data_IF_274353294203
#
_entry.id   IF_274353294203
#
_cell.length_a   1.000
_cell.length_b   1.000
_cell.length_c   1.000
_cell.angle_alpha   90.00
_cell.angle_beta   90.00
_cell.angle_gamma   90.00
#
_symmetry.space_group_name_H-M   'P 1'
#
loop_
_entity.id
_entity.type
_entity.pdbx_description
1 polymer ?
#
# COMPACT_ATOMS: atom_id res chain seq x y z
N UNK A 1 50.52 -3.09 15.36
CA UNK A 1 49.17 -2.31 14.34
C UNK A 1 48.60 -3.27 13.05
N UNK A 2 47.60 -3.99 14.07
CA UNK A 2 46.60 -5.09 12.77
C UNK A 2 45.61 -4.09 12.65
N UNK A 3 45.32 -3.97 11.26
CA UNK A 3 44.37 -3.28 10.58
C UNK A 3 43.16 -4.09 10.34
N UNK A 4 42.32 -4.19 11.64
CA UNK A 4 40.80 -5.35 11.28
C UNK A 4 40.24 -4.88 10.37
N UNK A 5 40.12 -5.34 8.73
CA UNK A 5 39.10 -5.35 8.06
C UNK A 5 38.13 -5.85 8.24
N UNK A 6 36.91 -5.12 7.67
CA UNK A 6 35.59 -5.96 8.10
C UNK A 6 34.98 -6.78 7.15
N UNK A 7 35.19 -8.42 7.07
CA UNK A 7 34.38 -9.07 6.29
C UNK A 7 33.09 -9.16 5.94
N UNK A 8 33.19 -8.55 4.51
CA UNK A 8 31.97 -8.26 3.66
C UNK A 8 30.91 -9.13 3.60
N UNK A 9 30.70 -10.43 4.04
CA UNK A 9 30.20 -11.12 4.38
C UNK A 9 29.26 -11.15 5.59
N UNK A 10 29.44 -10.45 6.57
CA UNK A 10 28.77 -9.77 7.63
C UNK A 10 27.22 -8.94 7.39
N UNK A 11 27.63 -8.00 7.06
CA UNK A 11 26.43 -7.18 6.31
C UNK A 11 25.27 -7.78 5.47
N UNK A 12 25.28 -8.71 4.41
CA UNK A 12 24.46 -9.37 3.72
C UNK A 12 23.64 -10.14 5.14
N UNK A 13 23.92 -11.03 5.34
CA UNK A 13 23.99 -11.97 6.65
C UNK A 13 23.24 -11.45 7.35
N UNK A 14 23.25 -9.90 7.84
CA UNK A 14 22.73 -9.47 8.76
C UNK A 14 20.94 -8.92 8.39
N UNK A 15 20.76 -7.91 7.08
CA UNK A 15 20.27 -7.94 5.77
C UNK A 15 19.63 -8.99 5.60
N UNK A 16 19.94 -10.21 5.39
CA UNK A 16 19.44 -11.56 5.30
C UNK A 16 18.28 -11.78 6.46
N UNK A 17 19.08 -11.86 7.52
CA UNK A 17 18.00 -12.08 8.70
C UNK A 17 17.15 -11.16 9.57
N UNK A 18 17.14 -9.89 9.12
CA UNK A 18 16.56 -9.25 9.21
C UNK A 18 14.67 -9.37 8.19
N UNK A 19 15.52 -9.59 6.75
CA UNK A 19 14.48 -9.80 6.40
C UNK A 19 13.63 -11.20 6.49
N UNK A 20 13.94 -12.02 6.98
CA UNK A 20 13.38 -13.35 7.33
C UNK A 20 12.52 -13.36 8.43
N UNK A 21 12.87 -12.11 9.88
CA UNK A 21 11.89 -11.86 10.39
C UNK A 21 11.08 -10.84 9.78
N UNK A 22 10.96 -10.15 8.92
CA UNK A 22 9.66 -9.50 8.36
C UNK A 22 9.01 -10.24 8.10
N UNK A 23 9.34 -11.58 6.95
CA UNK A 23 8.45 -12.33 6.51
C UNK A 23 7.72 -13.20 7.35
N UNK A 24 8.00 -13.49 8.21
CA UNK A 24 8.10 -14.32 9.32
C UNK A 24 6.89 -13.61 9.97
N UNK A 25 7.14 -12.62 10.59
CA UNK A 25 5.93 -11.97 11.26
C UNK A 25 5.04 -11.29 10.09
N UNK A 26 5.04 -11.25 9.12
CA UNK A 26 4.26 -10.97 8.00
C UNK A 26 3.12 -11.89 8.06
N UNK A 27 3.81 -13.06 7.95
CA UNK A 27 2.93 -14.30 7.63
C UNK A 27 2.00 -14.68 8.85
N UNK A 28 2.22 -14.69 10.19
CA UNK A 28 1.97 -14.47 11.48
C UNK A 28 0.84 -13.54 12.21
N UNK A 29 1.53 -12.58 11.39
CA UNK A 29 0.45 -11.32 11.84
C UNK A 29 -0.80 -11.50 11.14
N UNK A 30 -0.68 -11.89 9.58
CA UNK A 30 -1.59 -11.89 8.82
C UNK A 30 -2.59 -13.09 9.14
N UNK A 31 -2.29 -14.04 9.94
CA UNK A 31 -2.96 -15.26 9.98
C UNK A 31 -3.38 -15.65 11.49
N UNK A 32 -2.77 -15.16 12.14
CA UNK A 32 -2.98 -14.87 13.88
C UNK A 32 -3.44 -13.77 14.63
N UNK A 33 -3.43 -13.01 13.78
CA UNK A 33 -3.25 -11.41 14.37
C UNK A 33 -2.07 -11.35 15.26
N UNK A 34 -1.81 -9.72 15.58
CA UNK A 34 -0.97 -8.94 16.22
C UNK A 34 -0.72 -9.79 17.97
N UNK A 35 -1.75 -9.82 18.68
CA UNK A 35 -1.52 -10.23 19.56
C UNK A 35 -1.50 -11.53 19.92
N UNK A 36 -1.91 -12.45 18.97
CA UNK A 36 -1.99 -13.97 19.36
C UNK A 36 -0.48 -14.22 18.73
N UNK A 37 0.14 -13.54 18.12
CA UNK A 37 1.94 -13.94 17.93
C UNK A 37 2.56 -13.70 18.78
N UNK A 38 3.55 -14.72 18.99
CA UNK A 38 4.72 -14.45 20.09
C UNK A 38 5.63 -14.19 19.22
N UNK A 39 6.67 -13.43 19.60
CA UNK A 39 8.03 -12.76 19.10
C UNK A 39 8.96 -14.49 19.18
N UNK A 40 8.27 -15.15 20.13
CA UNK A 40 9.44 -16.46 19.96
C UNK A 40 9.02 -17.41 18.58
N UNK A 41 8.05 -17.33 17.96
CA UNK A 41 7.30 -18.55 17.19
C UNK A 41 7.12 -17.91 15.95
N UNK A 42 8.02 -15.98 15.66
CA UNK A 42 8.56 -15.38 14.38
C UNK A 42 9.93 -16.04 14.56
N UNK A 43 10.33 -15.97 15.78
CA UNK A 43 12.15 -16.23 15.66
C UNK A 43 11.78 -17.86 15.44
N UNK A 44 11.09 -19.12 15.13
CA UNK A 44 11.41 -20.33 14.67
C UNK A 44 11.06 -20.27 13.17
N UNK A 45 9.93 -19.21 12.79
CA UNK A 45 9.46 -19.07 11.62
C UNK A 45 10.54 -18.70 10.74
N UNK A 46 11.12 -17.65 10.65
CA UNK A 46 11.85 -16.92 10.51
C UNK A 46 13.78 -17.63 10.41
N UNK A 47 13.79 -18.73 11.65
CA UNK A 47 15.08 -19.50 11.63
C UNK A 47 16.42 -19.03 11.88
N UNK A 48 15.67 -18.29 12.90
CA UNK A 48 16.85 -17.51 13.97
C UNK A 48 16.80 -17.56 15.24
N UNK A 49 17.96 -17.58 16.24
CA UNK A 49 17.85 -17.24 17.81
C UNK A 49 16.85 -16.08 17.86
N UNK A 50 16.11 -16.20 19.17
CA UNK A 50 15.12 -15.59 20.29
C UNK A 50 15.73 -14.30 19.99
N UNK A 51 17.05 -14.11 20.23
CA UNK A 51 17.42 -13.24 20.66
C UNK A 51 18.48 -12.08 19.51
N UNK A 52 18.09 -12.43 18.54
CA UNK A 52 18.15 -11.60 16.97
C UNK A 52 17.03 -11.26 16.60
N UNK A 53 16.04 -11.55 17.30
CA UNK A 53 14.57 -10.38 17.11
C UNK A 53 14.48 -9.20 17.70
N UNK A 54 15.18 -9.17 18.76
CA UNK A 54 15.20 -8.27 20.28
C UNK A 54 16.51 -7.07 19.76
N UNK A 55 17.75 -7.98 18.94
CA UNK A 55 18.72 -6.62 18.35
C UNK A 55 18.29 -5.93 17.10
N UNK A 56 17.12 -6.56 16.44
CA UNK A 56 16.92 -5.96 15.31
C UNK A 56 15.68 -4.81 15.61
N UNK A 57 14.71 -5.64 16.28
CA UNK A 57 13.48 -4.94 16.69
C UNK A 57 13.43 -5.32 18.10
N UNK A 58 13.44 -3.71 19.47
CA UNK A 58 13.08 -3.82 20.37
C UNK A 58 12.17 -4.41 20.94
N UNK A 59 10.96 -4.13 20.28
CA UNK A 59 9.85 -4.51 20.32
C UNK A 59 8.59 -5.40 19.45
N UNK A 60 7.74 -6.02 19.62
CA UNK A 60 6.82 -6.63 18.59
C UNK A 60 6.06 -5.86 17.82
N UNK A 61 5.80 -4.52 18.60
CA UNK A 61 5.14 -3.26 18.12
C UNK A 61 6.09 -3.00 16.90
N UNK A 62 7.59 -2.55 17.13
CA UNK A 62 8.81 -2.14 16.24
C UNK A 62 8.63 -3.05 15.08
N UNK A 63 8.31 -4.18 15.13
CA UNK A 63 8.51 -5.33 14.30
C UNK A 63 7.01 -4.82 13.30
N UNK A 64 6.18 -4.08 13.46
CA UNK A 64 4.90 -3.79 13.30
C UNK A 64 5.26 -2.57 12.39
N UNK A 65 5.30 -1.74 12.85
CA UNK A 65 5.55 -0.90 12.37
C UNK A 65 6.59 -0.15 11.23
N UNK A 66 7.58 -1.76 11.43
CA UNK A 66 9.12 -1.71 10.06
C UNK A 66 8.02 -2.28 9.34
N UNK A 67 6.96 -3.06 9.37
CA UNK A 67 6.62 -4.30 8.02
C UNK A 67 5.50 -3.04 7.52
N UNK A 68 4.88 -2.34 8.25
CA UNK A 68 3.78 -1.14 7.92
C UNK A 68 4.55 -0.06 6.74
N UNK A 69 5.70 0.45 7.41
CA UNK A 69 6.29 1.59 6.76
C UNK A 69 7.38 1.35 5.69
N UNK A 70 8.43 0.14 5.81
CA UNK A 70 9.08 -0.75 4.68
C UNK A 70 8.14 -1.14 3.29
N UNK A 71 7.14 -1.71 3.69
CA UNK A 71 6.40 -2.64 2.76
C UNK A 71 5.58 -2.21 1.73
N UNK A 72 4.67 -0.60 2.51
CA UNK A 72 3.18 -0.51 2.26
C UNK A 72 3.72 1.47 2.10
N UNK A 73 5.00 2.00 2.08
CA UNK A 73 5.22 3.27 1.78
C UNK A 73 3.95 4.37 1.74
N UNK A 74 4.20 5.37 2.85
CA UNK A 74 3.00 6.62 2.68
C UNK A 74 3.22 6.92 1.38
N UNK A 75 4.30 6.47 0.55
CA UNK A 75 4.33 7.64 -0.78
C UNK A 75 4.80 6.72 -1.64
N UNK A 76 4.00 5.71 -2.15
CA UNK A 76 4.27 5.15 -3.08
C UNK A 76 4.98 5.30 -4.58
N UNK A 77 4.15 6.25 -5.15
CA UNK A 77 4.28 7.12 -6.16
C UNK A 77 5.40 7.91 -6.34
N UNK A 78 6.34 8.16 -6.69
CA UNK A 78 7.90 9.35 -6.74
C UNK A 78 7.50 10.06 -7.76
N UNK A 79 7.44 9.30 -8.84
CA UNK A 79 7.06 10.16 -10.37
C UNK A 79 5.54 9.99 -11.10
N UNK A 80 4.81 11.23 -10.87
CA UNK A 80 3.04 10.97 -11.59
C UNK A 80 3.37 11.26 -13.16
N UNK A 81 4.27 11.90 -13.53
CA UNK A 81 4.27 11.94 -14.72
C UNK A 81 4.54 11.11 -15.54
N UNK A 82 5.26 10.13 -15.26
CA UNK A 82 5.40 8.96 -15.69
C UNK A 82 4.00 8.03 -16.35
N UNK A 83 3.08 7.96 -15.40
CA UNK A 83 1.45 7.26 -15.39
C UNK A 83 0.51 8.63 -15.62
N UNK A 84 0.98 9.49 -16.90
CA UNK A 84 0.21 10.39 -17.41
C UNK A 84 0.05 10.08 -18.79
N UNK A 85 -1.19 9.83 -19.26
CA UNK A 85 -1.76 9.68 -20.16
C UNK A 85 -2.35 11.04 -21.21
N UNK A 86 -1.51 11.76 -22.20
CA UNK A 86 -2.12 12.84 -22.27
C UNK A 86 -3.35 12.85 -22.98
N UNK A 87 -4.90 13.59 -22.29
CA UNK A 87 -5.82 13.52 -22.61
C UNK A 87 -7.16 12.54 -22.20
N UNK A 88 -6.38 11.22 -21.69
CA UNK A 88 -7.00 10.33 -21.31
C UNK A 88 -6.78 9.67 -19.81
N UNK A 89 -7.66 10.60 -19.24
CA UNK A 89 -7.88 10.40 -17.70
C UNK A 89 -7.70 8.82 -17.10
N UNK A 90 -8.77 8.34 -17.99
CA UNK A 90 -9.16 6.95 -17.75
C UNK A 90 -7.68 6.14 -17.71
N UNK A 91 -7.32 5.94 -18.26
CA UNK A 91 -6.04 5.67 -18.73
C UNK A 91 -5.03 5.77 -17.58
N UNK A 92 -4.84 7.16 -17.41
CA UNK A 92 -3.65 7.22 -16.58
C UNK A 92 -4.15 6.59 -15.30
N UNK A 93 -5.22 6.88 -14.46
CA UNK A 93 -5.79 6.12 -13.65
C UNK A 93 -5.53 4.71 -13.19
N UNK A 94 -5.87 3.76 -14.85
CA UNK A 94 -5.69 2.43 -14.47
C UNK A 94 -3.86 2.53 -14.53
N UNK A 95 -2.83 3.50 -15.49
CA UNK A 95 -1.82 3.52 -14.91
C UNK A 95 -1.37 3.33 -13.57
N UNK A 96 -2.04 4.12 -13.00
CA UNK A 96 -1.83 4.91 -11.29
C UNK A 96 -2.25 3.03 -10.63
N UNK A 97 -3.21 2.49 -10.86
CA UNK A 97 -3.50 1.13 -9.88
C UNK A 97 -2.48 -0.27 -10.11
N UNK A 98 -1.85 0.14 -12.01
CA UNK A 98 -1.07 -1.14 -12.22
C UNK A 98 0.26 -0.61 -11.33
N UNK A 99 0.80 0.60 -11.48
CA UNK A 99 2.18 1.21 -10.56
C UNK A 99 1.84 0.41 -8.95
N UNK A 100 0.66 1.02 -8.20
CA UNK A 100 0.56 0.37 -6.68
C UNK A 100 0.60 -0.94 -6.72
N UNK A 101 -0.07 -2.03 -7.86
CA UNK A 101 -0.13 -3.34 -7.17
C UNK A 101 -1.00 -3.55 -6.30
N UNK A 102 -1.77 -2.73 -5.84
CA UNK A 102 -2.48 -2.54 -4.43
C UNK A 102 -3.18 -4.30 -4.09
N UNK A 103 -3.19 -5.26 -5.28
CA UNK A 103 -3.91 -5.83 -5.57
C UNK A 103 -3.05 -7.15 -5.86
N UNK A 104 -2.12 -7.16 -5.67
CA UNK A 104 -0.93 -8.19 -5.38
C UNK A 104 -0.96 -8.81 -4.04
N UNK A 105 -0.89 -10.21 -4.35
CA UNK A 105 -0.57 -11.27 -2.84
C UNK A 105 -0.20 -10.43 -2.04
N UNK A 106 1.30 -9.94 -2.04
CA UNK A 106 1.67 -9.45 -0.52
C UNK A 106 1.36 -8.35 -0.15
N UNK A 107 0.88 -7.12 -1.30
CA UNK A 107 0.08 -6.51 -0.58
C UNK A 107 -1.54 -6.36 0.00
N UNK A 108 -1.78 -7.42 -0.50
CA UNK A 108 -3.20 -8.09 0.11
C UNK A 108 -2.48 -8.79 1.53
N UNK A 109 -1.96 -9.45 1.59
CA UNK A 109 -1.63 -9.91 3.26
C UNK A 109 -1.67 -8.92 4.17
N UNK A 110 -0.43 -7.72 3.83
CA UNK A 110 -0.29 -6.70 4.67
C UNK A 110 -1.50 -5.84 4.81
N UNK A 111 -2.31 -5.65 3.81
CA UNK A 111 -3.69 -4.61 4.08
C UNK A 111 -4.31 -5.29 5.14
N UNK A 112 -4.25 -6.73 5.37
CA UNK A 112 -5.26 -7.53 6.48
C UNK A 112 -4.49 -6.58 7.53
N UNK A 113 -3.37 -6.71 7.98
CA UNK A 113 -2.39 -6.51 8.82
C UNK A 113 -2.75 -5.10 9.48
N UNK A 114 -2.51 -4.45 8.39
CA UNK A 114 -3.38 -2.89 8.48
C UNK A 114 -4.47 -2.60 8.91
N UNK A 115 -5.46 -3.09 8.19
CA UNK A 115 -6.71 -2.69 8.56
C UNK A 115 -7.34 -3.52 9.91
N UNK A 116 -6.57 -4.56 10.55
CA UNK A 116 -7.52 -5.47 11.63
C UNK A 116 -6.52 -4.36 12.83
N UNK A 117 -4.83 -4.09 12.62
CA UNK A 117 -4.34 -3.46 13.73
C UNK A 117 -4.66 -1.94 13.35
N UNK A 118 -4.99 -1.15 12.53
CA UNK A 118 -5.61 0.39 12.71
C UNK A 118 -6.15 0.54 14.00
N UNK A 119 -7.33 -0.03 14.26
CA UNK A 119 -8.13 0.46 15.52
C UNK A 119 -7.38 0.37 17.11
N UNK A 120 -6.56 -0.89 16.82
CA UNK A 120 -5.59 -0.82 17.94
C UNK A 120 -4.16 -0.28 18.09
N UNK A 121 -3.83 0.26 17.28
CA UNK A 121 -2.09 0.92 16.95
C UNK A 121 -2.39 2.31 16.26
N UNK A 122 -2.27 3.44 17.11
CA UNK A 122 -2.27 4.51 16.76
C UNK A 122 -1.20 4.73 15.60
N UNK A 123 0.03 4.35 15.39
CA UNK A 123 0.87 4.71 14.54
C UNK A 123 0.48 3.71 13.16
N UNK A 124 0.10 2.63 13.38
CA UNK A 124 -0.49 2.23 12.12
C UNK A 124 -1.51 2.88 11.26
N UNK A 125 -2.51 2.92 11.90
CA UNK A 125 -3.39 4.21 11.55
C UNK A 125 -3.30 5.67 10.79
N UNK A 126 -2.09 6.47 11.90
CA UNK A 126 -1.82 7.32 11.50
C UNK A 126 -0.94 7.13 9.70
N UNK A 127 -0.35 5.77 9.65
CA UNK A 127 0.65 5.89 8.61
C UNK A 127 -0.26 5.45 7.64
N UNK A 128 -1.41 4.77 7.34
CA UNK A 128 -2.62 4.76 6.66
C UNK A 128 -3.61 5.74 6.40
N UNK A 129 -3.60 6.80 7.42
CA UNK A 129 -4.10 8.50 6.71
C UNK A 129 -2.89 8.88 5.90
N UNK A 130 -1.85 9.17 6.23
CA UNK A 130 -0.64 9.50 5.54
C UNK A 130 -0.91 8.80 3.74
N UNK A 131 -0.67 7.48 4.19
CA UNK A 131 -1.09 6.59 2.13
C UNK A 131 -2.36 7.22 2.06
N UNK A 132 -3.46 7.08 2.58
CA UNK A 132 -4.50 7.65 1.72
C UNK A 132 -4.44 9.08 1.19
N UNK A 133 -3.81 9.87 2.16
CA UNK A 133 -3.95 11.37 1.76
C UNK A 133 -3.10 11.69 0.71
N UNK A 134 -2.15 11.03 -0.01
CA UNK A 134 -0.77 10.93 -0.11
C UNK A 134 -1.83 10.64 -1.79
N UNK A 135 -2.05 9.58 -1.60
CA UNK A 135 -2.66 8.39 -3.13
C UNK A 135 -4.27 9.93 -3.58
N UNK A 136 -4.56 10.07 -2.96
CA UNK A 136 -5.33 11.17 -3.16
C UNK A 136 -4.72 12.29 -3.48
N UNK A 137 -3.56 13.21 -3.16
CA UNK A 137 -3.28 14.18 -3.90
C UNK A 137 -2.41 14.23 -5.45
N UNK A 138 -1.68 12.59 -5.48
CA UNK A 138 -1.18 11.95 -6.91
C UNK A 138 -2.59 11.76 -7.33
N UNK A 139 -3.58 12.02 -7.24
CA UNK A 139 -4.57 11.14 -8.33
C UNK A 139 -5.05 12.60 -8.66
N UNK A 140 -5.15 13.61 -7.73
CA UNK A 140 -5.75 14.84 -8.13
C UNK A 140 -4.60 15.10 -9.44
N UNK A 141 -3.51 15.03 -8.91
CA UNK A 141 -2.36 15.69 -10.08
C UNK A 141 -2.29 15.05 -11.00
N UNK A 142 -2.36 13.70 -11.43
CA UNK A 142 -2.41 12.95 -12.08
C UNK A 142 -3.49 13.08 -13.30
N UNK A 143 -4.85 13.32 -12.91
CA UNK A 143 -6.20 13.47 -13.40
C UNK A 143 -5.90 15.11 -13.93
N UNK A 144 -5.81 16.24 -13.37
CA UNK A 144 -5.22 17.44 -14.03
C UNK A 144 -4.35 17.48 -14.88
N UNK A 145 -3.37 16.68 -14.99
CA UNK A 145 -1.62 16.73 -15.90
C UNK A 145 -2.86 15.88 -17.29
N UNK A 146 -3.65 15.07 -16.90
CA UNK A 146 -4.16 14.11 -18.04
C UNK A 146 -5.12 14.68 -18.90
N UNK A 147 -5.96 15.31 -18.15
CA UNK A 147 -7.16 16.49 -18.33
C UNK A 147 -6.76 16.97 -19.89
N UNK A 148 -8.30 16.66 -21.03
CA UNK A 148 -7.61 17.71 -22.04
C UNK A 148 -7.65 19.40 -22.02
N UNK A 149 -8.33 19.72 -21.26
CA UNK A 149 -8.40 20.79 -20.82
C UNK A 149 -8.35 21.18 -19.21
N UNK A 150 -8.65 22.66 -18.54
CA UNK A 150 -8.91 22.83 -16.57
C UNK A 150 -10.21 22.36 -16.54
N UNK A 151 -9.89 21.73 -15.39
CA UNK A 151 -11.12 21.10 -14.52
C UNK A 151 -10.89 21.62 -12.97
N UNK A 152 -12.57 21.95 -12.48
CA UNK A 152 -12.64 22.66 -10.76
C UNK A 152 -11.51 21.85 -10.18
N UNK A 153 -11.44 22.60 -9.22
CA UNK A 153 -10.60 21.60 -8.15
C UNK A 153 -11.92 21.17 -7.38
N UNK A 154 -13.07 21.51 -7.69
CA UNK A 154 -13.89 20.49 -6.54
C UNK A 154 -14.13 19.51 -6.91
N UNK A 155 -14.32 19.47 -8.46
CA UNK A 155 -14.52 18.03 -9.68
C UNK A 155 -13.56 16.98 -9.14
N UNK A 156 -12.28 17.56 -9.41
CA UNK A 156 -11.19 17.18 -9.23
C UNK A 156 -10.53 16.28 -8.05
N UNK A 157 -10.92 17.21 -6.69
CA UNK A 157 -11.19 16.60 -5.49
C UNK A 157 -12.21 15.42 -5.13
N UNK A 158 -13.47 15.33 -5.97
CA UNK A 158 -14.59 14.60 -6.08
C UNK A 158 -14.10 13.14 -6.99
N UNK A 159 -13.45 13.55 -8.32
CA UNK A 159 -12.94 12.31 -8.97
C UNK A 159 -11.65 11.57 -8.38
N UNK A 160 -10.86 12.35 -7.16
CA UNK A 160 -9.72 11.57 -6.62
C UNK A 160 -9.98 10.65 -5.33
N UNK A 161 -10.82 11.12 -4.58
CA UNK A 161 -11.81 10.17 -3.93
C UNK A 161 -12.28 9.42 -4.20
N UNK A 162 -13.44 9.53 -5.14
CA UNK A 162 -14.23 8.63 -5.47
C UNK A 162 -12.94 7.56 -6.29
N UNK A 163 -11.72 8.00 -6.62
CA UNK A 163 -10.78 6.62 -7.41
C UNK A 163 -10.26 6.15 -6.02
N UNK A 164 -9.85 6.48 -5.36
CA UNK A 164 -8.78 6.01 -4.07
C UNK A 164 -10.00 5.06 -3.44
N UNK A 165 -11.38 5.71 -3.14
CA UNK A 165 -12.33 4.49 -2.25
C UNK A 165 -12.33 3.54 -3.29
N UNK A 166 -12.44 3.64 -4.41
CA UNK A 166 -13.31 2.36 -5.10
C UNK A 166 -11.73 1.42 -5.29
N UNK A 167 -10.66 1.66 -5.45
CA UNK A 167 -9.20 1.11 -5.42
C UNK A 167 -8.87 0.00 -4.15
N UNK A 168 -9.18 0.56 -2.75
CA UNK A 168 -9.29 0.74 -1.45
C UNK A 168 -10.48 -0.64 -1.65
N UNK A 169 -11.69 -0.27 -2.09
CA UNK A 169 -12.43 -1.33 -1.73
C UNK A 169 -12.34 -2.62 -2.47
N UNK A 170 -12.03 -2.39 -3.53
CA UNK A 170 -11.58 -3.60 -5.06
C UNK A 170 -10.27 -4.10 -3.94
N UNK A 171 -10.03 -3.66 -3.42
CA UNK A 171 -8.41 -4.36 -2.67
C UNK A 171 -9.46 -5.35 -2.05
N UNK A 172 -10.20 -4.79 -1.06
CA UNK A 172 -10.81 -5.50 0.12
C UNK A 172 -11.53 -6.95 -0.80
N UNK A 173 -12.55 -6.28 -1.52
CA UNK A 173 -13.25 -7.23 -2.28
C UNK A 173 -12.43 -8.66 -3.18
N UNK A 174 -11.36 -8.18 -3.64
CA UNK A 174 -10.66 -9.18 -4.37
C UNK A 174 -9.87 -10.33 -2.80
N UNK A 175 -9.63 -10.14 -1.31
CA UNK A 175 -9.06 -10.56 -0.48
C UNK A 175 -10.35 -11.35 -0.28
N UNK A 176 -11.74 -11.13 -0.08
CA UNK A 176 -12.67 -11.83 0.52
C UNK A 176 -13.36 -12.74 -0.74
N UNK A 177 -13.11 -12.38 -2.08
CA UNK A 177 -13.03 -13.60 -3.12
C UNK A 177 -11.47 -14.79 -3.12
N UNK A 178 -10.63 -14.08 -2.84
CA UNK A 178 -9.76 -15.39 -2.29
C UNK A 178 -9.79 -15.94 -1.41
N UNK A 179 -10.53 -16.05 -0.16
CA UNK A 179 -10.66 -16.74 1.07
C UNK A 179 -11.63 -18.00 0.96
N UNK A 180 -12.60 -17.42 -0.27
CA UNK A 180 -13.85 -18.19 -0.89
C UNK A 180 -13.37 -19.07 -2.15
N UNK A 181 -12.04 -18.66 -2.62
CA UNK A 181 -11.33 -19.61 -3.65
C UNK A 181 -12.18 -18.86 -5.23
N UNK A 182 -12.69 -18.00 -5.38
CA UNK A 182 -13.05 -17.25 -6.52
C UNK A 182 -12.27 -16.08 -7.25
N UNK A 183 -12.17 -16.50 -8.41
CA UNK A 183 -11.86 -15.65 -9.13
C UNK A 183 -11.79 -14.08 -8.98
N UNK A 184 -10.36 -13.01 -9.39
CA UNK A 184 -10.97 -11.60 -8.90
C UNK A 184 -11.43 -11.45 -10.16
N UNK A 185 -12.31 -10.44 -9.76
CA UNK A 185 -12.59 -9.15 -11.33
C UNK A 185 -11.57 -8.03 -11.26
N UNK A 186 -10.98 -7.94 -12.43
CA UNK A 186 -10.00 -7.01 -12.80
C UNK A 186 -11.00 -5.66 -13.46
N UNK A 187 -12.77 -6.11 -14.23
CA UNK A 187 -12.77 -5.10 -15.14
C UNK A 187 -13.10 -4.47 -14.62
N UNK A 188 -14.12 -4.25 -12.93
CA UNK A 188 -14.34 -3.14 -12.40
C UNK A 188 -13.58 -2.14 -12.38
N UNK A 189 -12.49 -2.12 -12.02
CA UNK A 189 -11.34 -0.45 -11.74
C UNK A 189 -11.20 0.46 -13.24
N UNK A 190 -11.06 -0.78 -14.37
CA UNK A 190 -11.36 -0.04 -15.38
C UNK A 190 -12.49 0.85 -15.87
N UNK A 191 -13.39 -0.32 -15.37
CA UNK A 191 -14.86 0.37 -15.77
C UNK A 191 -15.20 1.85 -14.79
N UNK A 192 -14.66 2.05 -13.49
CA UNK A 192 -14.61 2.93 -12.61
C UNK A 192 -13.65 3.64 -13.06
N UNK A 193 -12.40 3.59 -13.21
CA UNK A 193 -11.54 4.96 -14.23
C UNK A 193 -12.38 5.65 -15.38
N UNK A 194 -13.06 4.59 -16.07
CA UNK A 194 -13.84 5.46 -17.10
C UNK A 194 -15.18 6.21 -16.93
N UNK A 195 -15.96 5.85 -15.89
CA UNK A 195 -16.64 6.77 -15.13
C UNK A 195 -16.24 7.89 -13.76
N UNK A 196 -14.93 7.77 -13.79
CA UNK A 196 -14.58 8.66 -13.22
C UNK A 196 -14.23 9.78 -14.10
N UNK A 197 -13.36 9.53 -15.38
CA UNK A 197 -13.16 10.50 -16.03
C UNK A 197 -14.26 11.27 -17.22
N UNK A 198 -15.18 10.64 -17.12
CA UNK A 198 -16.60 10.66 -17.94
C UNK A 198 -17.32 11.90 -16.62
N UNK A 199 -17.21 11.98 -15.42
CA UNK A 199 -17.32 12.56 -14.65
C UNK A 199 -16.99 14.12 -14.59
N UNK A 200 -15.53 13.68 -15.26
CA UNK A 200 -14.70 15.19 -15.05
C UNK A 200 -14.69 16.53 -16.13
N UNK A 201 -15.61 15.16 -17.21
CA UNK A 201 -16.17 16.17 -18.55
C UNK A 201 -17.71 16.75 -18.14
N UNK A 202 -18.60 15.87 -17.39
CA UNK A 202 -19.96 16.65 -17.17
C UNK A 202 -20.17 17.48 -16.07
N UNK A 203 -19.73 17.59 -15.16
CA UNK A 203 -19.56 18.54 -13.84
C UNK A 203 -19.41 19.69 -14.65
N UNK A 204 -18.54 20.23 -15.60
CA UNK A 204 -18.34 21.67 -15.96
C UNK A 204 -19.41 22.26 -16.44
N UNK A 205 -20.83 21.36 -16.65
CA UNK A 205 -22.10 22.12 -17.05
C UNK A 205 -22.77 22.17 -15.58
N UNK A 206 -22.63 21.26 -14.83
CA UNK A 206 -24.03 21.76 -13.74
C UNK A 206 -23.46 22.90 -12.59
N UNK A 207 -23.66 24.19 -13.17
CA UNK A 207 -23.82 25.39 -12.27
C UNK A 207 -24.83 24.94 -11.49
N UNK A 208 -24.54 24.70 -9.82
CA UNK A 208 -25.92 24.36 -9.46
C UNK A 208 -25.89 26.31 -8.83
N UNK A 209 -26.79 26.78 -9.25
CA UNK A 209 -27.45 27.69 -9.08
C UNK A 209 -28.06 27.72 -7.38
#
# INVERSE_FOLDING_TARGET
MSTHVPRPGGRRARDESRTRILDAAETLFATHGFDATATAAIAVQAGVPKGLIFYYFPTKEAILETLVTERMPAEPITDVNALVEPGDPAASLVNLDTALNLRDHRSSVLRVIIWREADTHPDVRSHLHRLRSNLHDVTMRLLQASAPGPVQPGTLRACATTWVSAMFSAASTDRLLALDGLPRNREDLRTVARVVAAGMSGMGKLSFG
#
